data_IF_467873004178
#
_entry.id   IF_467873004178
#
_cell.length_a   1.000
_cell.length_b   1.000
_cell.length_c   1.000
_cell.angle_alpha   90.00
_cell.angle_beta   90.00
_cell.angle_gamma   90.00
#
_symmetry.space_group_name_H-M   'P 1'
#
loop_
_entity.id
_entity.type
_entity.pdbx_description
1 polymer ?
#
# COMPACT_ATOMS: atom_id res chain seq x y z
N UNK A 1 -42.04 -72.07 1.41
CA UNK A 1 -42.56 -71.14 0.85
C UNK A 1 -41.85 -69.80 1.34
N UNK A 2 -40.93 -69.43 1.59
CA UNK A 2 -39.96 -68.24 1.48
C UNK A 2 -40.20 -67.26 0.28
N UNK A 3 -40.46 -66.15 0.66
CA UNK A 3 -40.78 -64.84 -0.64
C UNK A 3 -39.26 -64.28 -0.46
N UNK A 4 -38.69 -64.08 -1.00
CA UNK A 4 -37.31 -62.85 -0.84
C UNK A 4 -37.81 -61.48 -1.88
N UNK A 5 -37.78 -60.67 -0.66
CA UNK A 5 -38.25 -59.36 -1.33
C UNK A 5 -36.69 -59.01 -1.51
N UNK A 6 -36.88 -57.84 -2.59
CA UNK A 6 -35.68 -57.05 -3.93
C UNK A 6 -35.14 -56.31 -2.67
N UNK A 7 -33.84 -56.01 -2.48
CA UNK A 7 -33.78 -55.01 -1.63
C UNK A 7 -33.03 -53.83 -2.27
N UNK A 8 -33.51 -52.83 -1.71
CA UNK A 8 -33.42 -51.31 -2.11
C UNK A 8 -32.32 -50.76 -2.18
N UNK A 9 -31.27 -50.83 -2.97
CA UNK A 9 -29.78 -50.44 -3.55
C UNK A 9 -29.70 -49.54 -4.35
N UNK A 10 -31.18 -48.65 -4.94
CA UNK A 10 -31.04 -47.06 -5.50
C UNK A 10 -31.01 -46.28 -4.73
N UNK A 11 -31.58 -46.22 -3.67
CA UNK A 11 -31.32 -44.93 -2.49
C UNK A 11 -29.72 -45.01 -2.48
N UNK A 12 -28.95 -45.81 -1.72
CA UNK A 12 -27.83 -45.67 -1.37
C UNK A 12 -26.89 -44.59 -2.38
N UNK A 13 -26.65 -45.37 -3.70
CA UNK A 13 -26.15 -44.91 -4.76
C UNK A 13 -26.55 -42.95 -4.64
N UNK A 14 -27.75 -42.87 -4.81
CA UNK A 14 -27.86 -41.44 -5.02
C UNK A 14 -27.27 -40.46 -3.88
N UNK A 15 -27.24 -40.82 -2.17
CA UNK A 15 -27.02 -40.13 -1.10
C UNK A 15 -25.14 -39.76 -1.74
N UNK A 16 -24.46 -41.12 -2.12
CA UNK A 16 -22.83 -40.73 -2.30
C UNK A 16 -22.59 -39.68 -3.70
N UNK A 17 -23.35 -39.98 -4.60
CA UNK A 17 -23.30 -38.89 -6.12
C UNK A 17 -23.27 -37.23 -5.43
N UNK A 18 -24.84 -36.83 -5.09
CA UNK A 18 -25.11 -36.45 -4.18
C UNK A 18 -24.08 -35.93 -3.08
N UNK A 19 -23.84 -36.26 -2.23
CA UNK A 19 -23.03 -36.21 -1.01
C UNK A 19 -21.76 -35.33 -1.82
N UNK A 20 -20.82 -36.40 -2.83
CA UNK A 20 -19.53 -36.04 -3.45
C UNK A 20 -19.85 -34.82 -4.25
N UNK A 21 -20.90 -34.63 -5.19
CA UNK A 21 -20.88 -33.47 -5.88
C UNK A 21 -21.11 -31.72 -4.79
N UNK A 22 -21.85 -32.38 -3.70
CA UNK A 22 -22.03 -30.85 -2.74
C UNK A 22 -20.31 -30.81 -2.06
N UNK A 23 -19.57 -31.83 -1.98
CA UNK A 23 -18.53 -31.53 -1.48
C UNK A 23 -17.61 -31.06 -2.52
N UNK A 24 -17.44 -31.15 -3.58
CA UNK A 24 -16.82 -30.84 -4.90
C UNK A 24 -17.48 -29.43 -5.43
N UNK A 25 -18.37 -28.86 -5.27
CA UNK A 25 -19.06 -27.57 -5.02
C UNK A 25 -18.39 -26.80 -4.23
N UNK A 26 -18.45 -26.96 -3.08
CA UNK A 26 -17.87 -26.53 -1.88
C UNK A 26 -16.26 -26.17 -1.74
N UNK A 27 -16.26 -27.15 -2.14
CA UNK A 27 -13.98 -27.30 -2.78
C UNK A 27 -13.85 -26.19 -3.79
N UNK A 28 -14.97 -26.27 -4.80
CA UNK A 28 -14.60 -24.75 -5.66
C UNK A 28 -14.86 -23.29 -5.30
N UNK A 29 -16.13 -23.80 -4.42
CA UNK A 29 -16.18 -22.14 -3.99
C UNK A 29 -15.33 -21.55 -3.00
N UNK A 30 -15.02 -22.41 -2.39
CA UNK A 30 -13.43 -22.65 -1.54
C UNK A 30 -12.48 -21.96 -1.98
N UNK A 31 -12.22 -22.77 -3.34
CA UNK A 31 -10.65 -22.06 -3.96
C UNK A 31 -11.15 -20.81 -4.73
N UNK A 32 -12.35 -20.50 -5.10
CA UNK A 32 -12.60 -18.95 -5.54
C UNK A 32 -12.49 -17.93 -4.54
N UNK A 33 -13.33 -18.34 -3.36
CA UNK A 33 -13.08 -17.27 -2.29
C UNK A 33 -11.28 -17.46 -2.13
N UNK A 34 -11.06 -17.84 -1.71
CA UNK A 34 -9.54 -17.80 -1.81
C UNK A 34 -8.78 -17.28 -3.12
N UNK A 35 -9.15 -17.49 -4.33
CA UNK A 35 -8.52 -16.92 -4.93
C UNK A 35 -9.07 -15.12 -5.51
N UNK A 36 -10.03 -14.94 -5.02
CA UNK A 36 -10.51 -13.63 -4.86
C UNK A 36 -10.30 -12.70 -3.97
N UNK A 37 -10.05 -13.06 -3.12
CA UNK A 37 -9.15 -12.86 -1.25
C UNK A 37 -8.03 -13.26 -1.40
N UNK A 38 -7.24 -13.49 -2.27
CA UNK A 38 -5.60 -14.01 -1.99
C UNK A 38 -4.50 -12.62 -1.04
N UNK A 39 -4.74 -11.23 -1.64
CA UNK A 39 -4.16 -10.25 -1.63
C UNK A 39 -4.23 -10.22 0.26
N UNK A 40 -5.84 -10.05 0.46
CA UNK A 40 -5.93 -10.15 1.99
C UNK A 40 -5.86 -11.07 2.40
N UNK A 41 -5.71 -12.40 2.14
CA UNK A 41 -5.03 -13.19 2.87
C UNK A 41 -3.23 -13.19 3.14
N UNK A 42 -2.66 -13.08 2.51
CA UNK A 42 -1.90 -13.15 2.46
C UNK A 42 -1.07 -11.99 3.20
N UNK A 43 -1.65 -10.65 3.56
CA UNK A 43 -1.65 -9.62 4.06
C UNK A 43 -1.77 -9.74 5.40
N UNK A 44 -2.84 -10.56 5.82
CA UNK A 44 -3.21 -10.84 7.05
C UNK A 44 -2.08 -12.11 7.70
N UNK A 45 -1.28 -13.22 6.57
CA UNK A 45 -0.52 -14.03 7.14
C UNK A 45 1.16 -13.26 7.28
N UNK A 46 1.35 -12.17 6.25
CA UNK A 46 2.63 -11.05 6.29
C UNK A 46 2.17 -10.45 8.12
N UNK A 47 1.07 -9.97 8.16
CA UNK A 47 1.05 -8.74 9.05
C UNK A 47 1.02 -9.80 10.42
N UNK A 48 0.62 -10.94 10.65
CA UNK A 48 0.84 -11.89 11.93
C UNK A 48 2.03 -12.01 11.90
N UNK A 49 2.61 -12.04 10.87
CA UNK A 49 4.10 -12.92 11.54
C UNK A 49 5.74 -11.82 11.33
N UNK A 50 5.06 -10.75 10.96
CA UNK A 50 5.71 -9.24 10.57
C UNK A 50 6.11 -9.21 12.62
N UNK A 51 7.65 -8.92 12.89
CA UNK A 51 7.80 -8.69 14.57
C UNK A 51 8.87 -6.83 14.49
N UNK A 52 7.89 -6.04 14.23
CA UNK A 52 8.71 -4.72 14.34
C UNK A 52 9.39 -4.38 15.76
N UNK A 53 10.29 -3.85 15.54
CA UNK A 53 11.17 -3.27 16.47
C UNK A 53 10.73 -1.94 16.98
N UNK A 54 11.48 -1.66 17.77
CA UNK A 54 11.07 -0.23 18.07
C UNK A 54 11.61 0.82 17.12
N UNK A 55 12.23 0.96 16.63
CA UNK A 55 12.38 1.74 15.26
C UNK A 55 11.08 1.95 14.47
N UNK A 56 10.89 0.81 13.99
CA UNK A 56 9.90 0.44 12.88
C UNK A 56 8.37 0.81 13.67
N UNK A 57 8.33 0.75 15.29
CA UNK A 57 7.12 1.13 15.38
C UNK A 57 6.90 2.27 15.90
N UNK A 58 7.88 3.59 16.17
CA UNK A 58 8.30 4.71 16.28
C UNK A 58 7.66 5.43 15.08
N UNK A 59 8.50 4.80 13.95
CA UNK A 59 7.52 5.16 12.46
C UNK A 59 6.48 5.08 11.89
N UNK A 60 5.87 4.11 12.45
CA UNK A 60 4.21 4.20 12.72
C UNK A 60 3.55 5.18 13.52
N UNK A 61 4.20 5.29 14.78
CA UNK A 61 3.04 6.03 15.63
C UNK A 61 3.86 7.60 15.11
N UNK A 62 5.41 7.74 14.85
CA UNK A 62 5.11 9.11 14.34
C UNK A 62 4.66 9.65 13.11
N UNK A 63 4.48 8.84 12.03
CA UNK A 63 3.85 9.30 10.97
C UNK A 63 2.35 8.90 11.15
N UNK A 64 1.54 8.59 12.19
CA UNK A 64 0.31 8.92 12.49
C UNK A 64 -0.68 8.27 11.71
N UNK A 65 0.06 6.46 11.68
CA UNK A 65 -0.69 5.65 10.96
C UNK A 65 -2.01 4.92 11.94
N UNK A 66 -3.29 5.14 11.48
CA UNK A 66 -4.04 4.23 12.06
C UNK A 66 -3.91 2.79 12.35
N UNK A 67 -4.86 1.99 12.59
CA UNK A 67 -4.83 0.33 12.49
C UNK A 67 -4.93 0.07 11.02
N UNK A 68 -5.98 0.38 10.25
CA UNK A 68 -5.73 0.21 8.93
C UNK A 68 -4.36 0.73 8.25
N UNK A 69 -3.47 1.37 8.42
CA UNK A 69 -2.15 2.25 7.83
C UNK A 69 -1.54 1.08 8.05
N UNK A 70 -1.19 1.05 9.47
CA UNK A 70 -0.37 -0.16 9.79
C UNK A 70 -0.69 -1.35 9.81
N UNK A 71 -1.84 -2.11 9.39
CA UNK A 71 -2.05 -3.39 8.83
C UNK A 71 -1.42 -3.26 7.64
N UNK A 72 -1.44 -2.32 6.78
CA UNK A 72 -0.97 -2.49 5.50
C UNK A 72 0.27 -2.39 5.31
N UNK A 73 0.87 -1.15 6.17
CA UNK A 73 2.48 -0.88 6.18
C UNK A 73 2.86 -2.94 6.75
N UNK A 74 2.43 -3.05 8.14
CA UNK A 74 3.39 -4.53 8.11
C UNK A 74 3.32 -5.87 7.38
N UNK A 75 2.04 -5.68 6.77
CA UNK A 75 1.39 -6.61 5.63
C UNK A 75 2.98 -6.50 4.66
N UNK A 76 3.67 -5.04 4.41
CA UNK A 76 4.43 -5.58 3.50
C UNK A 76 5.95 -5.77 3.99
N UNK A 77 5.59 -6.08 4.99
CA UNK A 77 7.19 -6.63 5.87
C UNK A 77 8.33 -5.49 5.85
N UNK A 78 8.20 -4.38 5.91
CA UNK A 78 9.21 -3.14 6.14
C UNK A 78 10.01 -3.20 6.11
N UNK A 79 11.24 -3.29 5.69
CA UNK A 79 13.06 -2.45 6.75
C UNK A 79 13.84 -1.13 6.32
N UNK A 80 14.38 -1.20 7.19
CA UNK A 80 15.18 0.03 6.82
C UNK A 80 16.80 -0.51 6.36
N UNK A 81 17.34 0.28 5.40
CA UNK A 81 18.41 -0.34 4.90
C UNK A 81 18.90 0.26 4.87
N UNK A 82 20.44 0.41 4.70
CA UNK A 82 21.70 1.29 4.58
C UNK A 82 22.06 0.97 3.16
N UNK A 83 22.94 2.17 2.74
CA UNK A 83 23.06 2.39 1.08
C UNK A 83 23.20 1.62 0.16
N UNK A 84 24.17 0.37 0.86
CA UNK A 84 24.43 -0.43 -0.66
C UNK A 84 23.12 -1.62 -0.56
N UNK A 85 23.05 -1.76 0.63
CA UNK A 85 21.91 -3.02 0.46
C UNK A 85 20.90 -2.61 -0.21
N UNK A 86 20.16 -0.97 0.26
CA UNK A 86 19.01 -0.19 0.13
C UNK A 86 19.24 -0.11 -1.37
N UNK A 87 20.12 -0.13 -2.20
CA UNK A 87 20.65 0.44 -3.64
C UNK A 87 19.84 -1.31 -4.87
N UNK A 88 20.56 -2.17 -3.70
CA UNK A 88 20.35 -3.55 -4.31
C UNK A 88 18.85 -4.24 -4.16
N UNK A 89 17.95 -3.72 -3.50
CA UNK A 89 16.37 -3.89 -3.60
C UNK A 89 15.40 -2.76 -3.89
N UNK A 90 16.04 -1.11 -4.09
CA UNK A 90 15.72 -0.04 -4.72
C UNK A 90 16.60 0.39 -5.57
N UNK A 91 16.29 0.00 -7.18
CA UNK A 91 17.37 0.41 -8.11
C UNK A 91 16.86 2.01 -8.51
N UNK A 92 17.83 2.68 -8.89
CA UNK A 92 17.76 4.07 -9.08
C UNK A 92 18.21 4.20 -10.89
N UNK A 93 16.62 4.70 -11.01
CA UNK A 93 16.66 4.68 -12.85
C UNK A 93 17.49 5.51 -13.74
N UNK A 94 17.72 6.81 -12.85
CA UNK A 94 18.36 7.89 -13.62
C UNK A 94 19.54 8.42 -12.52
N UNK A 95 20.91 8.62 -13.33
CA UNK A 95 22.10 9.55 -12.13
C UNK A 95 21.53 10.53 -11.61
N UNK A 96 22.43 10.85 -10.39
CA UNK A 96 22.10 12.12 -9.40
C UNK A 96 20.39 12.36 -9.37
N UNK A 97 19.79 11.38 -9.14
CA UNK A 97 18.71 11.31 -8.13
C UNK A 97 18.47 10.44 -6.67
N UNK A 98 18.12 10.62 -5.80
CA UNK A 98 18.17 9.74 -4.66
C UNK A 98 16.74 9.18 -4.14
N UNK A 99 16.82 8.26 -4.45
CA UNK A 99 15.05 7.39 -4.19
C UNK A 99 15.42 7.19 -2.35
N UNK A 100 14.61 7.77 -1.46
CA UNK A 100 15.04 6.84 -0.52
C UNK A 100 13.34 6.17 0.47
N UNK A 101 12.96 5.45 -0.61
CA UNK A 101 12.17 4.63 -0.58
C UNK A 101 11.57 3.90 -1.78
N UNK A 102 11.06 2.32 -0.96
CA UNK A 102 10.88 1.68 -2.67
C UNK A 102 9.61 0.82 -2.27
N UNK A 103 8.18 0.57 -3.15
CA UNK A 103 7.48 -0.66 -2.68
C UNK A 103 7.34 -1.17 -3.93
N UNK A 104 8.02 -2.54 -3.70
CA UNK A 104 8.44 -3.28 -5.29
C UNK A 104 8.12 -4.73 -4.35
N UNK A 105 7.31 -5.48 -5.11
CA UNK A 105 6.92 -7.04 -5.09
C UNK A 105 6.30 -7.13 -3.58
N UNK A 106 5.27 -6.51 -3.36
CA UNK A 106 4.49 -6.01 -1.85
C UNK A 106 5.75 -6.18 -0.59
N UNK A 107 6.83 -5.75 -0.60
CA UNK A 107 7.73 -5.20 0.07
C UNK A 107 7.89 -3.14 -0.10
N UNK A 108 8.31 -3.14 1.25
CA UNK A 108 8.46 -1.84 1.83
C UNK A 108 10.13 -1.80 2.00
N UNK A 109 10.69 -1.01 1.29
CA UNK A 109 11.87 -0.63 1.65
C UNK A 109 12.42 0.95 2.20
N UNK A 110 12.78 1.31 3.40
CA UNK A 110 12.91 2.78 3.66
C UNK A 110 14.60 2.85 3.49
N UNK A 111 15.34 3.86 3.09
CA UNK A 111 16.82 4.53 3.14
C UNK A 111 17.11 5.21 4.86
N UNK A 112 18.30 4.23 5.42
CA UNK A 112 18.24 4.55 6.89
C UNK A 112 19.05 6.13 7.03
N UNK A 113 18.31 7.43 6.34
CA UNK A 113 18.65 8.60 7.02
C UNK A 113 19.13 8.56 8.09
N UNK A 114 19.87 9.32 8.43
CA UNK A 114 21.16 9.54 9.53
C UNK A 114 21.51 11.23 10.04
N UNK A 115 20.67 12.10 9.13
CA UNK A 115 20.98 13.50 9.39
C UNK A 115 20.22 14.09 9.79
N UNK A 116 19.99 14.27 11.24
CA UNK A 116 19.04 14.61 12.03
C UNK A 116 18.71 15.98 11.93
N UNK A 117 18.74 16.84 10.74
CA UNK A 117 17.96 17.65 10.65
C UNK A 117 17.22 17.45 9.79
N UNK A 118 17.19 16.30 8.91
CA UNK A 118 16.20 15.97 7.83
C UNK A 118 14.74 14.43 8.80
N UNK A 119 14.49 15.38 10.45
CA UNK A 119 14.12 13.67 11.17
C UNK A 119 12.51 14.12 10.13
N UNK A 120 11.90 13.13 10.35
CA UNK A 120 10.50 12.73 10.03
C UNK A 120 10.67 12.50 8.30
N UNK A 121 11.81 12.68 7.51
CA UNK A 121 12.02 12.22 6.64
C UNK A 121 11.48 10.44 5.84
N UNK A 122 12.04 9.77 7.17
CA UNK A 122 11.65 8.50 6.86
C UNK A 122 10.38 8.31 7.50
N UNK A 123 9.54 9.12 7.97
CA UNK A 123 8.31 8.84 8.26
C UNK A 123 7.30 8.98 7.34
N UNK A 124 7.73 9.67 6.60
CA UNK A 124 7.15 10.58 5.51
C UNK A 124 7.09 9.58 4.57
N UNK A 125 8.62 9.29 4.03
CA UNK A 125 8.92 8.21 2.55
C UNK A 125 8.06 6.39 3.06
N UNK A 126 8.34 6.11 4.49
CA UNK A 126 7.24 5.16 5.44
C UNK A 126 5.91 5.71 4.58
N UNK A 127 5.28 6.18 5.03
CA UNK A 127 3.73 6.63 4.49
C UNK A 127 3.38 6.72 3.08
N UNK A 128 4.75 7.39 2.34
CA UNK A 128 4.60 7.60 1.05
C UNK A 128 4.51 5.96 0.24
N UNK A 129 5.57 5.10 0.66
CA UNK A 129 5.52 3.60 0.51
C UNK A 129 4.51 2.95 0.64
N UNK A 130 3.71 3.38 1.69
CA UNK A 130 2.60 2.68 2.02
C UNK A 130 1.47 3.18 1.17
N UNK A 131 1.35 4.03 1.09
CA UNK A 131 0.10 4.54 0.00
C UNK A 131 0.77 4.02 -1.40
N UNK A 132 1.55 3.54 -1.67
CA UNK A 132 1.60 2.30 -2.88
C UNK A 132 0.80 1.32 -2.48
N UNK A 133 0.97 0.80 -1.89
CA UNK A 133 0.73 -0.73 -1.19
C UNK A 133 -1.24 -0.55 -1.27
N UNK A 134 -1.50 0.60 -0.68
CA UNK A 134 -3.15 1.03 -0.60
C UNK A 134 -3.36 1.39 -2.08
N UNK A 135 -2.72 1.73 -2.75
CA UNK A 135 -3.37 2.26 -4.43
C UNK A 135 -3.17 0.54 -5.02
N UNK A 136 -2.09 -0.24 -4.98
CA UNK A 136 -2.19 -1.29 -5.36
C UNK A 136 -3.66 -2.36 -4.96
N UNK A 137 -4.14 -2.70 -3.94
CA UNK A 137 -5.14 -2.80 -3.07
C UNK A 137 -6.57 -1.97 -3.11
N UNK A 138 -6.86 -0.64 -3.87
CA UNK A 138 -7.97 -0.74 -4.04
C UNK A 138 -8.69 -0.87 -5.42
N UNK A 139 -9.97 -1.62 -5.23
CA UNK A 139 -10.74 -2.13 -6.47
C UNK A 139 -10.96 -0.52 -7.40
N UNK A 140 -10.81 -1.22 -8.39
CA UNK A 140 -10.89 -0.25 -10.15
C UNK A 140 -11.50 0.70 -9.81
N UNK A 141 -12.43 0.37 -9.25
CA UNK A 141 -13.82 1.51 -8.92
C UNK A 141 -13.82 2.44 -8.43
N UNK A 142 -12.72 2.61 -7.16
CA UNK A 142 -12.41 3.24 -5.97
C UNK A 142 -11.27 4.05 -6.35
N UNK A 143 -10.46 3.33 -7.57
CA UNK A 143 -8.68 3.86 -7.54
C UNK A 143 -9.09 4.67 -8.70
N UNK A 144 -10.19 4.49 -9.35
CA UNK A 144 -10.63 5.36 -10.88
C UNK A 144 -10.98 7.12 -10.19
N UNK A 145 -11.85 6.54 -9.05
CA UNK A 145 -12.55 8.13 -8.05
C UNK A 145 -11.26 8.42 -7.67
N UNK A 146 -10.22 7.65 -7.16
CA UNK A 146 -9.19 8.52 -6.59
C UNK A 146 -8.38 9.39 -7.53
N UNK A 147 -8.24 8.74 -8.68
CA UNK A 147 -7.04 9.23 -9.87
C UNK A 147 -8.19 10.97 -10.28
N UNK A 148 -9.40 10.62 -10.58
CA UNK A 148 -10.11 11.89 -11.18
C UNK A 148 -9.89 12.75 -9.79
N UNK A 149 -9.75 12.62 -8.32
CA UNK A 149 -9.31 13.55 -7.45
C UNK A 149 -8.18 14.24 -7.09
N UNK A 150 -7.55 12.98 -7.17
CA UNK A 150 -5.46 13.69 -7.34
C UNK A 150 -5.00 14.22 -8.83
N UNK A 151 -5.55 14.29 -9.50
CA UNK A 151 -5.75 15.00 -10.72
C UNK A 151 -5.92 16.45 -11.00
N UNK A 152 -7.10 16.28 -10.10
CA UNK A 152 -7.76 17.67 -9.90
C UNK A 152 -7.36 18.49 -9.03
N UNK A 153 -6.24 17.74 -7.91
CA UNK A 153 -5.62 18.47 -6.80
C UNK A 153 -4.26 18.96 -7.63
N UNK A 154 -3.32 18.59 -8.42
CA UNK A 154 -2.52 18.63 -9.41
C UNK A 154 -2.41 19.52 -10.30
N UNK A 155 -3.79 19.77 -10.79
CA UNK A 155 -4.13 21.25 -11.68
C UNK A 155 -3.71 22.35 -11.08
N UNK A 156 -4.65 22.10 -9.42
CA UNK A 156 -3.84 23.10 -8.26
C UNK A 156 -2.59 23.77 -8.08
N UNK A 157 -1.48 22.77 -8.24
CA UNK A 157 -0.63 22.51 -7.95
C UNK A 157 0.33 23.03 -9.19
N UNK A 158 -0.10 22.62 -10.51
CA UNK A 158 0.85 22.57 -11.28
C UNK A 158 1.74 24.02 -12.19
N UNK A 159 1.40 25.03 -11.43
CA UNK A 159 2.07 26.10 -12.04
C UNK A 159 3.43 26.29 -11.06
N UNK A 160 3.83 25.33 -9.86
CA UNK A 160 4.80 25.26 -9.28
C UNK A 160 5.35 24.25 -10.49
N UNK A 161 6.80 25.04 -10.78
CA UNK A 161 7.78 24.62 -11.35
C UNK A 161 8.30 23.37 -10.69
N UNK A 162 8.36 23.57 -9.36
CA UNK A 162 9.60 22.32 -8.74
C UNK A 162 8.56 20.82 -8.18
N UNK A 163 7.38 21.24 -8.65
CA UNK A 163 6.31 19.99 -8.70
C UNK A 163 6.13 19.30 -9.63
N UNK A 164 5.64 20.70 -10.73
CA UNK A 164 5.54 19.76 -12.30
C UNK A 164 6.95 18.99 -13.40
N UNK A 165 8.44 19.64 -12.60
CA UNK A 165 9.62 18.93 -12.47
C UNK A 165 9.26 17.54 -12.33
N UNK A 166 9.05 17.31 -11.02
CA UNK A 166 9.28 16.20 -10.32
C UNK A 166 8.31 15.06 -11.00
N UNK A 167 6.76 15.76 -11.31
CA UNK A 167 6.24 14.92 -12.17
C UNK A 167 6.64 14.09 -13.47
N UNK A 168 7.12 15.59 -13.88
CA UNK A 168 8.01 14.96 -15.36
C UNK A 168 9.40 13.99 -15.06
N UNK A 169 9.83 14.09 -13.93
CA UNK A 169 10.76 12.84 -13.60
C UNK A 169 9.50 11.74 -13.41
N UNK A 170 9.18 11.34 -12.83
CA UNK A 170 7.98 10.33 -12.55
C UNK A 170 7.88 9.72 -14.09
N UNK A 171 7.24 10.52 -15.08
CA UNK A 171 7.05 10.32 -16.14
C UNK A 171 7.66 9.55 -17.23
N UNK A 172 8.65 9.90 -16.92
CA UNK A 172 10.23 9.07 -17.62
C UNK A 172 10.76 8.10 -17.17
N UNK A 173 10.63 7.89 -15.55
CA UNK A 173 11.01 6.46 -14.86
C UNK A 173 10.35 5.48 -14.34
N UNK A 174 9.25 5.95 -14.07
CA UNK A 174 8.15 4.88 -13.81
C UNK A 174 6.07 5.22 -15.03
N UNK A 175 6.60 4.81 -16.17
CA UNK A 175 5.38 4.96 -16.78
C UNK A 175 4.07 4.48 -16.81
N UNK A 176 3.15 4.77 -16.43
CA UNK A 176 1.73 4.24 -15.96
C UNK A 176 1.59 4.24 -14.26
N UNK A 177 2.73 5.05 -13.44
CA UNK A 177 2.48 5.21 -12.36
C UNK A 177 2.16 6.47 -11.68
N UNK A 178 1.69 7.62 -12.72
CA UNK A 178 1.38 8.99 -12.34
C UNK A 178 0.49 9.34 -11.40
N UNK A 179 -0.42 8.42 -11.14
CA UNK A 179 -1.71 8.60 -10.66
C UNK A 179 -1.52 7.72 -9.39
N UNK A 180 -0.52 7.59 -9.22
CA UNK A 180 0.02 6.29 -7.60
C UNK A 180 1.26 7.27 -6.93
N UNK A 181 1.80 7.82 -7.56
CA UNK A 181 2.46 8.58 -7.52
C UNK A 181 1.79 10.09 -7.01
N UNK A 182 1.09 10.51 -7.50
CA UNK A 182 -0.25 11.44 -7.07
C UNK A 182 -0.87 11.46 -5.57
N UNK A 183 -1.17 10.02 -5.64
CA UNK A 183 -1.56 9.85 -4.51
C UNK A 183 -0.83 9.72 -3.30
N UNK A 184 0.13 9.02 -3.07
CA UNK A 184 1.49 8.79 -2.64
C UNK A 184 2.11 10.18 -1.69
N UNK A 185 2.28 11.30 -3.41
CA UNK A 185 2.33 12.16 -2.50
C UNK A 185 1.74 13.48 -1.88
N UNK A 186 0.33 13.48 -2.68
CA UNK A 186 -0.48 14.22 -1.93
C UNK A 186 -0.70 14.24 -0.99
N UNK A 187 -0.94 12.03 -0.48
CA UNK A 187 -1.40 11.97 0.61
C UNK A 187 -0.63 12.83 1.76
N UNK A 188 1.19 12.65 1.44
CA UNK A 188 1.83 13.12 2.33
C UNK A 188 2.78 14.28 2.60
N UNK A 189 2.42 15.37 1.35
CA UNK A 189 3.18 16.45 0.86
C UNK A 189 1.94 17.36 0.97
N UNK A 190 1.03 17.31 0.95
CA UNK A 190 0.07 18.58 0.42
C UNK A 190 -1.10 18.75 1.51
N UNK A 191 -1.11 19.66 1.89
CA UNK A 191 -2.23 20.30 3.06
C UNK A 191 -3.16 21.04 2.16
N UNK A 192 -4.61 20.98 2.53
CA UNK A 192 -5.73 21.70 2.33
C UNK A 192 -6.60 21.08 0.53
N UNK A 193 -6.59 19.91 0.83
CA UNK A 193 -6.86 18.88 -0.24
C UNK A 193 -8.19 18.98 -0.69
N UNK A 194 -9.32 18.42 -1.83
CA UNK A 194 -10.02 18.31 -1.88
C UNK A 194 -10.79 17.42 -0.55
N UNK A 195 -11.91 17.59 0.24
CA UNK A 195 -12.61 16.98 1.50
C UNK A 195 -12.63 15.27 0.87
N UNK A 196 -13.34 15.09 -0.18
CA UNK A 196 -13.29 13.47 -0.43
C UNK A 196 -12.03 13.33 -0.48
N UNK A 197 -10.86 13.71 -0.71
CA UNK A 197 -9.72 13.20 -0.57
C UNK A 197 -9.07 13.16 0.82
N UNK A 198 -9.41 13.80 1.21
CA UNK A 198 -9.45 13.74 2.91
C UNK A 198 -9.66 12.15 3.92
N UNK A 199 -11.28 12.54 2.91
CA UNK A 199 -12.13 11.47 3.82
C UNK A 199 -11.61 9.93 3.31
N UNK A 200 -10.50 9.98 2.01
CA UNK A 200 -10.33 8.45 1.38
C UNK A 200 -8.70 8.47 2.50
N UNK A 201 -7.77 9.18 2.47
CA UNK A 201 -6.97 9.49 3.61
C UNK A 201 -6.71 8.97 5.05
N UNK A 202 -8.13 9.46 5.45
CA UNK A 202 -8.42 8.82 6.94
C UNK A 202 -8.88 7.49 6.96
N UNK A 203 -8.65 7.11 6.10
CA UNK A 203 -9.35 5.42 6.31
C UNK A 203 -7.63 4.90 6.83
N UNK A 204 -6.46 5.26 6.62
CA UNK A 204 -5.18 5.21 6.83
C UNK A 204 -4.24 5.67 7.75
N UNK A 205 -4.65 7.12 8.37
CA UNK A 205 -4.03 8.04 9.38
C UNK A 205 -5.15 8.35 10.41
N UNK A 206 -4.35 8.34 11.26
CA UNK A 206 -5.37 8.67 12.68
C UNK A 206 -5.38 10.61 12.63
N UNK A 207 -4.34 11.32 12.07
CA UNK A 207 -4.87 12.49 11.81
C UNK A 207 -3.48 13.09 10.48
N UNK A 208 -3.95 13.06 9.62
CA UNK A 208 -2.74 13.71 8.17
C UNK A 208 -1.85 14.54 8.69
N UNK A 209 -2.70 15.96 9.58
CA UNK A 209 -1.72 16.48 9.13
C UNK A 209 -0.42 16.55 10.25
N UNK A 210 -0.74 15.31 10.84
CA UNK A 210 1.31 15.08 11.66
C UNK A 210 2.05 14.73 10.59
N UNK A 211 1.23 13.95 9.39
CA UNK A 211 2.47 13.81 8.19
C UNK A 211 2.93 14.83 7.66
N UNK A 212 2.22 15.63 7.43
CA UNK A 212 2.12 16.72 6.33
C UNK A 212 3.04 17.71 7.72
N UNK A 213 3.26 17.84 9.09
CA UNK A 213 4.14 18.39 9.72
C UNK A 213 5.82 18.11 9.90
N UNK A 214 5.61 16.76 9.86
CA UNK A 214 6.99 16.42 9.46
C UNK A 214 7.22 16.83 7.93
N UNK A 215 6.58 16.17 7.50
CA UNK A 215 6.98 17.20 5.56
C UNK A 215 7.85 18.28 5.95
N UNK A 216 6.60 19.27 6.11
CA UNK A 216 7.10 20.89 5.86
C UNK A 216 7.95 21.21 7.17
N UNK A 217 8.99 20.30 8.28
CA UNK A 217 9.76 20.76 9.28
C UNK A 217 11.12 19.96 8.47
N UNK A 218 11.28 18.85 7.55
CA UNK A 218 12.37 18.70 6.73
C UNK A 218 12.43 19.66 6.10
N UNK A 219 11.41 19.53 4.69
CA UNK A 219 11.46 20.12 3.72
C UNK A 219 12.07 21.59 3.85
N UNK A 220 11.78 22.55 4.90
CA UNK A 220 12.29 24.11 4.90
C UNK A 220 13.70 23.59 5.03
N UNK A 221 14.93 22.54 5.41
CA UNK A 221 15.99 22.76 5.06
C UNK A 221 16.16 22.74 3.82
N UNK A 222 15.99 22.08 2.79
CA UNK A 222 15.83 22.16 1.37
C UNK A 222 15.45 23.46 0.47
N UNK A 223 14.45 23.91 0.91
CA UNK A 223 14.01 25.48 0.79
C UNK A 223 15.51 26.92 1.09
N UNK A 224 15.68 26.28 2.81
CA UNK A 224 16.60 27.15 3.18
C UNK A 224 18.17 27.02 2.34
N UNK A 225 18.66 25.92 1.95
CA UNK A 225 19.61 26.08 1.22
C UNK A 225 19.18 26.31 -0.22
N UNK A 226 18.35 26.55 -0.79
CA UNK A 226 18.08 26.80 -2.49
C UNK A 226 17.51 28.40 -2.69
N UNK A 227 17.93 29.31 -1.56
CA UNK A 227 17.25 30.47 -1.63
C UNK A 227 18.51 31.50 -1.68
#
# INVERSE_FOLDING_TARGET
>A
MQSAFPSNSRHKKNHKLTRSLVATILLLGLSLLIALNRQLILDYIDFATYKPDGVMSAIVQRAGLNNTGKFIFYATQPEIEEGAQFNKKCARLEEGTAVLGCYMSDKIYIYNVKDSRLDGIKEVTAAHEMLHAVYQRMSDAERKKVNDLVEAEYAKLSANPRFADRMAFYARTEPGERDNELHSIIGTEVSGINPELEIHYAKYFVDRSRILDLFNGYNSVFVEIEA
#
